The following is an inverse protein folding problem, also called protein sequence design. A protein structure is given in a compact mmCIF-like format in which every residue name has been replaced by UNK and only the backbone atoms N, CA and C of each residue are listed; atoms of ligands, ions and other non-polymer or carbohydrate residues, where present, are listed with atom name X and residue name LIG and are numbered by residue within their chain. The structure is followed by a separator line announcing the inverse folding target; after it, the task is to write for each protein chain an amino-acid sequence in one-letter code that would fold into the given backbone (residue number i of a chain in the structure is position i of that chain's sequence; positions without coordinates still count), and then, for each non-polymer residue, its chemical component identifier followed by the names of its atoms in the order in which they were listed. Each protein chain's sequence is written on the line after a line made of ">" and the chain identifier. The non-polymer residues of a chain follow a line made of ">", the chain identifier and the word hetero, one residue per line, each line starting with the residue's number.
data_IF_124221764909
#
_entry.id   IF_124221764909
#
_cell.length_a   1.000
_cell.length_b   1.000
_cell.length_c   1.000
_cell.angle_alpha   90.00
_cell.angle_beta   90.00
_cell.angle_gamma   90.00
#
_symmetry.space_group_name_H-M   'P 1'
#
loop_
_entity.id
_entity.type
_entity.pdbx_description
1 polymer ?
#
# COMPACT_ATOMS: atom_id res chain seq x y z
N UNK A 1 2.31 -3.74 12.42
CA UNK A 1 1.59 -2.70 12.71
C UNK A 1 1.50 -1.00 13.08
N UNK A 2 0.73 -0.27 12.59
CA UNK A 2 0.69 0.82 12.80
C UNK A 2 -0.14 1.18 13.88
N UNK A 3 -0.58 1.80 14.76
CA UNK A 3 -1.75 2.92 15.58
C UNK A 3 -2.29 3.40 14.68
N UNK A 4 -2.29 3.03 13.14
CA UNK A 4 -3.14 4.38 12.29
C UNK A 4 -4.87 3.23 12.13
N UNK A 5 -5.26 4.48 11.94
CA UNK A 5 -6.98 4.18 11.93
C UNK A 5 -7.32 3.27 10.97
N UNK A 6 -6.34 3.34 9.75
CA UNK A 6 -7.00 1.93 8.62
C UNK A 6 -6.41 0.72 9.17
N UNK A 7 -5.52 0.89 10.19
CA UNK A 7 -5.08 -0.78 10.54
C UNK A 7 -5.65 -1.67 11.68
N UNK A 8 -6.96 -0.50 12.26
CA UNK A 8 -7.63 -0.70 13.31
C UNK A 8 -9.09 -0.89 12.45
N UNK A 9 -9.20 -0.57 11.61
CA UNK A 9 -10.48 -0.36 10.83
C UNK A 9 -9.99 -1.97 10.09
N UNK A 10 -9.30 -2.51 9.68
CA UNK A 10 -9.13 -3.52 8.63
C UNK A 10 -8.97 -4.39 9.97
N UNK A 11 -8.20 -4.88 11.12
CA UNK A 11 -8.03 -5.88 12.08
C UNK A 11 -9.36 -6.15 12.38
N UNK A 12 -10.57 -5.51 12.87
CA UNK A 12 -11.59 -5.38 12.94
C UNK A 12 -12.29 -6.12 12.66
N UNK A 13 -12.26 -5.78 10.85
CA UNK A 13 -13.02 -6.62 9.84
C UNK A 13 -12.81 -7.43 9.55
N UNK A 14 -11.31 -7.92 9.44
CA UNK A 14 -10.94 -9.43 9.46
C UNK A 14 -10.83 -10.50 10.87
N UNK A 15 -11.08 -9.90 11.76
CA UNK A 15 -11.39 -11.00 12.90
C UNK A 15 -12.75 -11.41 12.70
N UNK A 16 -13.48 -10.20 12.57
CA UNK A 16 -15.09 -10.55 12.33
C UNK A 16 -15.27 -11.42 11.06
N UNK A 17 -14.73 -11.32 10.52
CA UNK A 17 -15.22 -12.16 9.05
C UNK A 17 -14.74 -13.93 9.54
N UNK A 18 -13.74 -14.15 9.71
CA UNK A 18 -13.35 -15.09 10.12
C UNK A 18 -14.26 -16.29 10.87
N UNK A 19 -15.18 -15.34 11.92
CA UNK A 19 -16.51 -15.86 12.67
C UNK A 19 -17.19 -16.72 11.27
N UNK A 20 -17.73 -16.40 10.30
CA UNK A 20 -18.89 -16.32 9.17
C UNK A 20 -18.02 -17.31 8.24
N UNK A 21 -16.92 -17.97 8.66
CA UNK A 21 -16.72 -19.28 7.74
C UNK A 21 -15.31 -18.63 6.33
N UNK A 22 -14.75 -17.60 6.38
CA UNK A 22 -14.19 -17.11 5.24
C UNK A 22 -12.61 -17.53 5.80
N UNK A 23 -12.33 -17.98 4.98
CA UNK A 23 -10.38 -18.54 4.57
C UNK A 23 -9.93 -16.71 4.66
N UNK A 24 -8.97 -16.14 5.13
CA UNK A 24 -8.47 -14.92 5.07
C UNK A 24 -6.95 -15.10 5.10
N UNK A 25 -6.68 -14.23 3.80
CA UNK A 25 -5.07 -14.09 3.54
C UNK A 25 -4.88 -12.69 3.51
N UNK A 26 -4.20 -12.07 4.31
CA UNK A 26 -3.64 -10.76 4.26
C UNK A 26 -2.27 -10.55 3.33
N UNK A 27 -2.07 -9.52 2.67
CA UNK A 27 -1.01 -9.74 2.48
C UNK A 27 -0.43 -8.22 2.45
N UNK A 28 0.53 -7.84 3.36
CA UNK A 28 1.14 -6.76 4.06
C UNK A 28 2.42 -6.38 3.81
N UNK A 29 2.84 -5.04 3.95
CA UNK A 29 4.49 -5.04 3.93
C UNK A 29 5.22 -5.53 4.86
N UNK A 30 6.07 -6.13 4.57
CA UNK A 30 7.29 -6.77 5.66
C UNK A 30 8.49 -5.24 5.84
N UNK A 31 8.49 -5.33 7.34
CA UNK A 31 9.29 -4.32 7.97
C UNK A 31 8.41 -2.71 7.34
N UNK A 32 7.37 -2.28 7.66
CA UNK A 32 7.25 -1.06 6.62
C UNK A 32 7.69 0.30 7.89
N UNK A 33 8.72 0.92 6.81
CA UNK A 33 9.62 2.43 7.70
C UNK A 33 8.58 3.01 8.33
N UNK A 34 8.36 2.70 9.19
CA UNK A 34 7.36 3.28 10.12
C UNK A 34 6.84 4.17 11.19
N UNK A 35 7.24 5.17 12.04
CA UNK A 35 7.50 5.96 13.15
C UNK A 35 6.86 5.19 14.06
N UNK A 36 5.57 4.73 14.44
CA UNK A 36 4.81 4.35 15.13
C UNK A 36 4.31 2.64 15.28
N UNK A 37 5.39 2.03 15.07
CA UNK A 37 5.12 0.58 15.26
C UNK A 37 4.42 0.04 16.61
N UNK A 38 2.83 0.00 16.74
CA UNK A 38 2.54 -1.14 17.55
C UNK A 38 2.17 -2.55 17.52
N UNK A 39 3.02 -3.14 18.37
CA UNK A 39 3.11 -4.77 18.11
C UNK A 39 2.45 -5.58 18.64
N UNK A 40 1.58 -4.11 19.84
CA UNK A 40 0.66 -4.76 20.37
C UNK A 40 -0.22 -5.39 19.79
N UNK A 41 -0.68 -5.04 18.52
CA UNK A 41 -1.82 -5.40 17.68
C UNK A 41 -1.68 -6.51 16.70
N UNK A 42 -0.49 -7.03 16.88
CA UNK A 42 -0.15 -8.09 16.33
C UNK A 42 -0.60 -9.38 17.35
N UNK A 43 -1.20 -9.37 18.32
CA UNK A 43 -1.57 -10.10 19.81
C UNK A 43 -3.12 -10.15 19.58
N UNK A 44 -3.64 -9.32 18.73
CA UNK A 44 -5.37 -8.97 18.37
C UNK A 44 -5.76 -9.79 17.32
N UNK A 45 -4.72 -10.37 16.08
CA UNK A 45 -4.49 -10.50 15.11
C UNK A 45 -5.58 -12.31 15.68
N UNK A 46 -6.52 -12.42 14.66
CA UNK A 46 -7.44 -13.65 14.90
C UNK A 46 -6.13 -14.91 14.45
N UNK A 47 -6.12 -16.29 14.89
CA UNK A 47 -4.95 -17.36 14.58
C UNK A 47 -5.28 -17.68 13.67
N UNK A 48 -6.50 -17.77 13.02
CA UNK A 48 -7.25 -17.89 11.67
C UNK A 48 -6.82 -17.45 10.53
N UNK A 49 -6.51 -15.92 10.96
CA UNK A 49 -5.98 -15.48 9.87
C UNK A 49 -4.25 -15.41 9.11
N UNK A 50 -4.33 -16.05 7.79
CA UNK A 50 -2.91 -15.64 7.50
C UNK A 50 -2.33 -14.91 6.74
N UNK A 51 -1.20 -14.11 7.29
CA UNK A 51 -0.82 -13.04 7.36
C UNK A 51 0.84 -13.30 6.19
N UNK A 52 0.73 -12.62 5.25
CA UNK A 52 2.14 -12.64 4.27
C UNK A 52 2.61 -11.02 4.67
N UNK A 53 3.83 -11.66 4.42
CA UNK A 53 4.40 -10.66 4.21
C UNK A 53 5.52 -10.29 2.61
N UNK A 54 5.36 -8.97 2.36
CA UNK A 54 6.28 -8.82 1.18
C UNK A 54 7.23 -7.10 1.06
N UNK A 55 8.63 -8.08 0.57
CA UNK A 55 9.40 -6.94 0.73
C UNK A 55 9.24 -6.07 -0.30
N UNK A 56 9.37 -4.32 -0.33
CA UNK A 56 9.00 -2.98 -1.33
C UNK A 56 10.45 -2.53 -1.13
N UNK A 57 11.08 -1.93 -2.00
CA UNK A 57 11.67 -0.80 -2.17
C UNK A 57 11.05 0.48 -2.29
N UNK A 58 11.33 1.68 -1.74
CA UNK A 58 10.71 2.57 -2.09
C UNK A 58 12.44 4.08 -2.56
N UNK A 59 11.97 4.16 -3.47
CA UNK A 59 13.22 5.01 -4.09
C UNK A 59 13.74 6.68 -3.27
N UNK A 60 13.49 6.89 -2.29
CA UNK A 60 13.44 7.99 -1.16
C UNK A 60 13.87 7.21 0.35
N UNK A 61 14.72 6.71 0.82
CA UNK A 61 14.99 6.58 2.03
C UNK A 61 15.00 8.03 2.83
N UNK A 62 13.98 7.88 3.37
CA UNK A 62 13.27 8.83 4.65
C UNK A 62 13.80 8.38 5.94
N UNK A 63 15.77 7.92 5.73
CA UNK A 63 16.23 7.95 7.25
C UNK A 63 15.90 8.92 8.46
N UNK A 64 15.59 10.26 7.84
CA UNK A 64 15.56 11.17 8.62
C UNK A 64 13.66 11.28 9.32
N UNK A 65 13.78 10.89 10.56
CA UNK A 65 12.79 10.50 11.44
C UNK A 65 11.41 11.51 11.11
N UNK A 66 11.97 12.79 11.17
CA UNK A 66 11.03 14.21 11.34
C UNK A 66 10.38 14.85 10.25
N UNK A 67 9.05 14.58 9.81
CA UNK A 67 8.49 15.58 8.62
C UNK A 67 8.65 15.52 7.39
N UNK A 68 7.64 15.22 6.71
CA UNK A 68 7.30 14.74 5.02
C UNK A 68 7.79 16.12 4.67
N UNK A 69 7.51 17.71 5.52
CA UNK A 69 7.68 18.65 5.51
C UNK A 69 9.48 18.61 5.25
N UNK A 70 10.07 18.10 6.15
CA UNK A 70 11.40 18.52 5.99
C UNK A 70 12.11 18.31 4.93
N UNK A 71 11.63 17.28 3.74
CA UNK A 71 12.19 16.97 2.44
C UNK A 71 12.18 17.94 1.19
N UNK A 72 10.80 18.64 1.36
CA UNK A 72 10.53 20.17 0.96
C UNK A 72 11.36 21.29 1.39
N UNK A 73 12.06 21.21 2.31
CA UNK A 73 12.25 22.53 2.28
C UNK A 73 13.99 22.44 2.66
N UNK A 74 14.60 21.04 2.33
CA UNK A 74 16.27 21.34 2.02
C UNK A 74 16.54 21.78 0.36
N UNK A 75 16.81 22.63 0.52
CA UNK A 75 17.59 23.58 -1.15
C UNK A 75 18.32 23.09 -1.46
N UNK A 76 18.90 21.46 -1.45
CA UNK A 76 19.96 21.04 -2.03
C UNK A 76 18.92 20.78 -3.53
N UNK A 77 19.51 20.82 -5.11
CA UNK A 77 19.06 20.75 -5.94
C UNK A 77 19.12 18.97 -5.83
N UNK A 78 20.25 18.02 -5.80
CA UNK A 78 20.09 16.64 -5.51
C UNK A 78 18.40 16.58 -4.77
N UNK A 79 17.86 17.16 -3.75
CA UNK A 79 16.80 16.75 -3.35
C UNK A 79 15.55 16.72 -4.01
N UNK A 80 15.55 17.93 -4.76
CA UNK A 80 14.52 18.69 -6.11
C UNK A 80 14.64 17.26 -6.95
N UNK A 81 15.86 16.65 -7.44
CA UNK A 81 15.62 16.07 -8.63
C UNK A 81 15.27 14.40 -8.01
N UNK A 82 15.66 14.48 -6.81
CA UNK A 82 15.12 13.42 -6.47
C UNK A 82 13.87 13.14 -5.87
N UNK A 83 12.88 13.68 -5.90
CA UNK A 83 11.79 14.56 -5.53
C UNK A 83 10.64 14.44 -6.43
N UNK A 84 11.33 15.09 -7.87
CA UNK A 84 10.83 15.01 -9.13
C UNK A 84 11.11 13.41 -10.02
N UNK A 85 11.63 13.13 -9.58
CA UNK A 85 12.45 11.41 -9.67
C UNK A 85 10.85 10.29 -9.17
N UNK A 86 10.77 11.20 -7.93
CA UNK A 86 9.44 10.47 -7.20
C UNK A 86 8.34 10.44 -7.79
N UNK A 87 7.89 11.92 -7.92
CA UNK A 87 6.79 11.76 -8.01
C UNK A 87 6.30 12.25 -9.50
N UNK A 88 7.44 11.78 -10.41
CA UNK A 88 6.92 11.86 -11.76
C UNK A 88 6.93 10.38 -12.60
N UNK A 89 7.95 9.56 -12.08
CA UNK A 89 8.25 7.60 -12.51
C UNK A 89 7.72 7.29 -11.42
N UNK A 90 7.30 7.46 -10.50
CA UNK A 90 6.97 6.52 -9.32
C UNK A 90 4.92 6.32 -9.39
N UNK A 91 4.16 6.59 -10.30
CA UNK A 91 3.51 6.60 -10.35
C UNK A 91 2.17 5.07 -10.55
N UNK A 92 1.08 5.33 -9.50
CA UNK A 92 0.44 6.50 -8.40
C UNK A 92 1.18 7.23 -7.62
N UNK A 93 1.92 5.86 -6.96
CA UNK A 93 3.08 6.60 -5.73
C UNK A 93 4.61 5.78 -5.59
N UNK A 94 4.85 6.06 -4.58
CA UNK A 94 6.61 5.67 -4.37
C UNK A 94 6.57 3.69 -4.16
N UNK A 95 4.98 3.45 -3.68
CA UNK A 95 4.85 2.19 -3.23
C UNK A 95 4.71 0.39 -4.90
N UNK A 96 4.79 1.84 -5.77
CA UNK A 96 4.40 0.81 -7.29
C UNK A 96 5.40 -0.36 -7.26
N UNK A 97 6.54 -0.21 -7.05
CA UNK A 97 7.38 -1.54 -7.08
C UNK A 97 7.01 -2.33 -6.07
N UNK A 98 6.30 -2.25 -4.62
CA UNK A 98 5.67 -2.82 -4.09
C UNK A 98 4.60 -3.43 -4.11
N UNK A 99 3.55 -2.82 -4.48
CA UNK A 99 2.69 -3.06 -5.14
C UNK A 99 2.47 -4.38 -6.70
N UNK A 100 3.54 -4.01 -7.57
CA UNK A 100 4.20 -5.33 -8.49
C UNK A 100 4.82 -6.48 -7.58
N UNK A 101 4.87 -6.17 -6.27
CA UNK A 101 5.39 -7.27 -5.64
C UNK A 101 4.93 -8.49 -4.99
N UNK A 102 3.54 -7.59 -4.39
CA UNK A 102 2.62 -7.95 -4.05
C UNK A 102 1.46 -8.96 -4.90
N UNK A 103 1.61 -8.41 -6.20
CA UNK A 103 0.62 -9.13 -7.45
C UNK A 103 1.37 -10.47 -7.74
N UNK A 104 2.51 -10.34 -8.10
CA UNK A 104 3.68 -11.40 -8.40
C UNK A 104 2.98 -12.49 -6.94
N UNK A 105 3.48 -12.42 -5.90
CA UNK A 105 2.89 -13.17 -4.81
C UNK A 105 1.71 -14.10 -4.79
N UNK A 106 0.49 -12.72 -4.95
CA UNK A 106 -1.19 -13.21 -5.20
C UNK A 106 -0.97 -14.19 -6.08
N UNK A 107 -0.53 -14.24 -7.38
CA UNK A 107 -0.50 -14.91 -8.76
C UNK A 107 0.38 -16.49 -7.97
N UNK A 108 1.27 -16.65 -7.23
CA UNK A 108 1.80 -17.53 -6.64
C UNK A 108 0.56 -18.32 -5.86
N UNK A 109 -0.09 -17.61 -4.94
CA UNK A 109 -0.91 -18.15 -4.08
C UNK A 109 -2.56 -18.34 -4.55
N UNK A 110 -2.86 -17.36 -5.47
CA UNK A 110 -4.04 -17.73 -6.35
C UNK A 110 -3.77 -19.14 -7.24
N UNK A 111 -2.86 -19.41 -7.46
CA UNK A 111 -2.67 -20.66 -8.49
C UNK A 111 -2.24 -21.97 -7.65
N UNK A 112 -1.91 -21.85 -6.57
CA UNK A 112 -2.35 -23.25 -5.24
C UNK A 112 -4.06 -23.08 -4.91
N UNK A 113 -4.08 -22.05 -3.98
CA UNK A 113 -5.79 -21.89 -3.38
C UNK A 113 -6.26 -20.75 -3.99
N UNK A 114 -7.36 -21.02 -4.83
CA UNK A 114 -8.26 -20.82 -5.53
C UNK A 114 -8.91 -19.39 -4.25
N UNK A 115 -8.65 -18.24 -4.64
CA UNK A 115 -9.46 -16.98 -3.67
C UNK A 115 -10.71 -16.81 -4.62
N UNK A 116 -11.86 -16.30 -4.18
CA UNK A 116 -13.02 -16.13 -4.92
C UNK A 116 -13.44 -14.40 -4.82
N UNK A 117 -12.62 -13.72 -3.92
CA UNK A 117 -12.49 -12.20 -3.64
C UNK A 117 -11.06 -11.83 -3.29
N UNK A 118 -10.91 -10.48 -3.83
CA UNK A 118 -9.68 -9.82 -3.65
C UNK A 118 -10.88 -8.47 -3.24
N UNK A 119 -9.42 -8.21 -2.22
CA UNK A 119 -9.76 -6.87 -1.96
C UNK A 119 -8.62 -6.04 -1.89
N UNK A 120 -8.24 -4.86 -2.17
CA UNK A 120 -7.51 -3.96 -2.29
C UNK A 120 -7.57 -2.58 -1.60
N UNK A 121 -6.75 -2.70 -0.35
CA UNK A 121 -7.21 -1.06 0.50
C UNK A 121 -5.95 -0.03 -0.13
N UNK A 122 -6.03 0.97 -0.24
CA UNK A 122 -5.08 2.23 -0.45
C UNK A 122 -5.73 3.49 0.80
N UNK A 123 -4.38 4.16 0.75
CA UNK A 123 -3.37 4.33 0.57
C UNK A 123 -2.25 3.07 0.91
N UNK A 124 -1.30 2.43 -0.15
CA UNK A 124 -0.71 4.05 -1.55
C UNK A 124 -1.82 2.79 -2.18
N UNK A 125 -2.77 3.87 -3.08
CA UNK A 125 -2.96 3.69 -3.67
C UNK A 125 -2.57 2.65 -5.56
N UNK A 126 -1.35 2.42 -5.81
CA UNK A 126 -0.50 1.60 -6.89
C UNK A 126 -1.13 0.01 -6.06
N UNK A 127 -1.59 -0.18 -4.83
CA UNK A 127 -2.14 -1.40 -4.84
C UNK A 127 -3.86 -1.70 -5.62
N UNK A 128 -4.33 -0.88 -6.16
CA UNK A 128 -5.50 -0.91 -6.64
C UNK A 128 -5.00 -1.08 -8.58
N UNK A 129 -3.54 -1.17 -8.90
CA UNK A 129 -3.69 -1.44 -9.88
C UNK A 129 -3.06 -2.81 -10.08
N UNK A 130 -2.72 -3.72 -9.18
CA UNK A 130 -2.43 -4.75 -8.90
C UNK A 130 -3.64 -5.66 -8.74
N UNK A 131 -4.97 -5.28 -7.85
CA UNK A 131 -5.88 -5.63 -7.89
C UNK A 131 -6.62 -5.50 -9.34
N UNK A 132 -6.90 -4.73 -9.96
CA UNK A 132 -7.27 -4.61 -11.18
C UNK A 132 -6.75 -5.54 -12.60
N UNK A 133 -5.47 -5.82 -12.13
CA UNK A 133 -4.51 -6.82 -12.71
C UNK A 133 -5.06 -8.01 -12.76
N UNK A 134 -5.24 -8.91 -11.69
CA UNK A 134 -5.42 -9.61 -10.59
C UNK A 134 -7.27 -10.21 -11.46
N UNK A 135 -8.10 -8.96 -11.34
CA UNK A 135 -9.39 -9.30 -12.23
C UNK A 135 -9.57 -9.61 -13.24
N UNK A 136 -8.97 -8.59 -14.12
CA UNK A 136 -8.17 -8.75 -15.46
C UNK A 136 -7.57 -10.57 -16.03
N UNK A 137 -6.77 -10.90 -14.91
CA UNK A 137 -6.10 -11.87 -15.43
C UNK A 137 -6.80 -13.18 -15.17
N UNK A 138 -7.24 -12.83 -13.37
CA UNK A 138 -7.99 -14.38 -13.04
C UNK A 138 -9.68 -14.52 -13.31
N UNK A 139 -10.53 -13.06 -13.53
CA UNK A 139 -11.59 -13.60 -13.54
C UNK A 139 -12.08 -13.03 -12.11
N UNK A 140 -11.13 -12.50 -10.82
CA UNK A 140 -11.90 -12.36 -10.20
C UNK A 140 -12.66 -11.20 -9.43
N UNK A 141 -13.86 -11.43 -8.50
CA UNK A 141 -14.61 -10.43 -7.85
C UNK A 141 -13.59 -9.51 -7.20
N UNK A 142 -13.35 -7.91 -7.51
CA UNK A 142 -12.50 -7.32 -7.09
C UNK A 142 -13.32 -6.04 -6.14
N UNK A 143 -12.88 -5.70 -4.94
CA UNK A 143 -13.19 -4.59 -4.13
C UNK A 143 -12.11 -3.29 -4.16
N UNK A 144 -12.30 -2.75 -4.38
CA UNK A 144 -11.24 -1.40 -4.28
C UNK A 144 -11.65 -0.66 -2.99
N UNK A 145 -11.25 -0.74 -2.01
CA UNK A 145 -10.94 0.41 -0.61
C UNK A 145 -10.23 1.74 -1.05
N UNK A 146 -11.14 2.87 -1.52
CA UNK A 146 -10.07 4.23 -1.25
C UNK A 146 -10.53 4.77 0.06
N UNK A 147 -9.79 5.26 1.09
CA UNK A 147 -9.44 5.72 2.05
C UNK A 147 -9.41 7.22 2.10
N UNK A 148 -8.59 7.86 1.47
CA UNK A 148 -8.37 9.14 1.02
C UNK A 148 -8.44 9.25 -0.65
N UNK A 149 -9.24 10.43 -0.55
CA UNK A 149 -8.93 10.70 -2.39
C UNK A 149 -7.43 11.13 -3.11
N UNK A 150 -8.21 10.24 -3.75
CA UNK A 150 -6.47 10.30 -4.89
C UNK A 150 -5.85 11.35 -5.58
N UNK A 151 -6.84 12.06 -6.43
CA UNK A 151 -6.41 13.23 -7.66
C UNK A 151 -6.56 14.60 -5.91
N UNK A 152 -7.86 14.44 -5.36
CA UNK A 152 -7.42 16.02 -4.92
C UNK A 152 -6.90 15.73 -3.61
N UNK A 153 -6.05 15.22 -3.37
CA UNK A 153 -4.81 15.03 -2.16
C UNK A 153 -3.93 16.29 -2.28
N UNK A 154 -4.03 16.64 -0.70
CA UNK A 154 -3.50 18.42 -1.01
C UNK A 154 -1.97 18.07 -1.33
N UNK A 155 -1.22 16.70 -0.51
CA UNK A 155 -0.28 16.37 -1.01
C UNK A 155 0.32 16.25 -2.16
N UNK A 156 -0.44 15.96 -3.19
CA UNK A 156 -0.22 16.00 -4.66
C UNK A 156 0.31 17.33 -5.25
N UNK A 157 -0.15 18.51 -4.29
CA UNK A 157 -0.82 19.83 -4.92
C UNK A 157 0.84 20.27 -4.48
N UNK A 158 1.53 19.58 -3.79
CA UNK A 158 3.33 20.11 -3.23
C UNK A 158 4.43 19.64 -4.10
N UNK A 159 3.51 18.32 -4.97
CA UNK A 159 4.88 17.33 -5.50
C UNK A 159 4.99 18.54 -7.17
N UNK A 160 6.51 17.92 -7.37
CA UNK A 160 6.85 19.14 -8.98
C UNK A 160 6.20 17.81 -9.81
N UNK A 161 4.69 17.66 -9.96
CA UNK A 161 4.21 16.92 -11.21
C UNK A 161 4.42 17.21 -12.30
N UNK A 162 4.44 16.66 -13.25
CA UNK A 162 4.42 17.20 -15.06
C UNK A 162 3.08 16.94 -15.67
N UNK A 163 2.53 17.97 -16.06
CA UNK A 163 1.30 17.58 -16.89
C UNK A 163 0.70 16.00 -17.00
N UNK A 164 1.62 15.09 -17.63
CA UNK A 164 0.94 14.15 -18.00
C UNK A 164 1.54 12.75 -16.79
N UNK A 165 1.89 13.54 -15.82
CA UNK A 165 1.92 12.83 -14.22
C UNK A 165 0.56 12.58 -13.82
N UNK A 166 0.09 14.17 -14.00
CA UNK A 166 -1.24 14.60 -13.16
C UNK A 166 -2.74 13.78 -14.14
N UNK A 167 -2.54 13.57 -15.24
CA UNK A 167 -3.34 12.64 -16.48
C UNK A 167 -3.28 11.02 -16.24
N UNK A 168 -2.18 10.55 -15.78
CA UNK A 168 -1.90 9.28 -15.55
C UNK A 168 -2.87 8.57 -14.41
#
# INVERSE_FOLDING_TARGET
>A
PTSDSGVFRWLSIANHWVNYNVDLTIITSKNPKILNKDLSLLNKVDKRIKVEHVKGWEPIDNNNKNNINYVFYKKNIFNKIKLWVRANLFIPDAKVIWSKNVLRKFEKFHKKNKYDILITSGPPHSIHLAGLKCKKTFGLKWIADFRDPWTNFYINKSLPLNKKSIEK
#
